data_IF_460848851361
#
_entry.id   IF_460848851361
#
_cell.length_a   1.000
_cell.length_b   1.000
_cell.length_c   1.000
_cell.angle_alpha   90.00
_cell.angle_beta   90.00
_cell.angle_gamma   90.00
#
_symmetry.space_group_name_H-M   'P 1'
#
loop_
_entity.id
_entity.type
_entity.pdbx_description
1 polymer ?
#
# COMPACT_ATOMS: atom_id res chain seq x y z
N UNK A 1 -1.23 -13.28 2.45
CA UNK A 1 -1.84 -13.08 3.17
C UNK A 1 -3.12 -12.40 2.73
N UNK A 2 -4.39 -12.21 3.12
CA UNK A 2 -5.53 -11.49 3.06
C UNK A 2 -6.12 -11.69 4.18
N UNK A 3 -6.22 -10.11 4.79
CA UNK A 3 -6.81 -10.33 6.32
C UNK A 3 -7.66 -9.13 6.80
N UNK A 4 -8.84 -9.51 7.66
CA UNK A 4 -9.60 -8.11 8.14
C UNK A 4 -9.71 -7.86 9.49
N UNK A 5 -9.04 -6.57 9.41
CA UNK A 5 -8.82 -6.25 10.80
C UNK A 5 -9.85 -5.20 11.51
N UNK A 6 -10.93 -5.91 12.61
CA UNK A 6 -12.74 -5.08 12.27
C UNK A 6 -13.24 -5.15 11.13
N UNK A 7 -14.12 -4.26 11.31
CA UNK A 7 -15.32 -4.25 10.20
C UNK A 7 -15.15 -3.57 8.76
N UNK A 8 -13.53 -2.56 8.99
CA UNK A 8 -13.65 -1.68 8.04
C UNK A 8 -12.28 -1.59 7.44
N UNK A 9 -10.95 -2.31 7.99
CA UNK A 9 -9.48 -2.89 7.71
C UNK A 9 -9.59 -3.43 6.55
N UNK A 10 -8.76 -3.81 5.42
CA UNK A 10 -8.16 -4.34 5.15
C UNK A 10 -6.99 -4.49 4.55
N UNK A 11 -6.12 -5.81 4.95
CA UNK A 11 -4.77 -6.03 5.06
C UNK A 11 -4.40 -7.62 3.66
N UNK A 12 -3.10 -6.98 3.08
CA UNK A 12 -2.79 -7.56 1.83
C UNK A 12 -1.28 -7.65 2.10
N UNK A 13 -1.06 -8.85 2.72
CA UNK A 13 0.67 -9.19 2.59
C UNK A 13 1.02 -10.24 1.61
N UNK A 14 1.97 -9.35 0.77
CA UNK A 14 2.87 -10.30 -0.21
C UNK A 14 4.51 -10.11 -0.25
N UNK A 15 4.86 -11.68 0.01
CA UNK A 15 6.20 -12.00 -0.11
C UNK A 15 6.66 -12.05 -1.86
N UNK A 16 7.85 -11.38 -1.87
CA UNK A 16 8.78 -11.21 -3.10
C UNK A 16 10.01 -11.45 -2.99
N UNK A 17 10.43 -11.66 -4.22
CA UNK A 17 11.86 -12.04 -3.92
C UNK A 17 12.87 -11.30 -4.81
N UNK A 18 12.29 -10.27 -5.11
CA UNK A 18 12.60 -8.88 -5.58
C UNK A 18 12.24 -8.20 -5.49
N UNK A 19 13.11 -6.65 -4.98
CA UNK A 19 12.76 -5.18 -4.49
C UNK A 19 12.08 -4.84 -5.42
N UNK A 20 10.86 -4.46 -4.74
CA UNK A 20 9.52 -3.83 -5.59
C UNK A 20 9.51 -2.33 -4.87
N UNK A 21 10.80 -1.84 -4.62
CA UNK A 21 10.68 -0.52 -4.81
C UNK A 21 10.62 0.31 -6.18
N UNK A 22 11.09 -0.10 -6.88
CA UNK A 22 11.47 1.16 -8.17
C UNK A 22 9.72 0.72 -8.84
N UNK A 23 8.81 -0.04 -8.49
CA UNK A 23 7.09 0.12 -8.62
C UNK A 23 6.42 0.95 -8.10
N UNK A 24 6.99 1.56 -7.29
CA UNK A 24 5.89 2.43 -6.76
C UNK A 24 5.44 3.91 -7.58
N UNK A 25 6.48 4.30 -8.35
CA UNK A 25 6.06 5.34 -9.50
C UNK A 25 4.56 4.77 -10.56
N UNK A 26 4.91 3.59 -10.77
CA UNK A 26 3.47 2.38 -11.50
C UNK A 26 2.44 2.83 -10.75
N UNK A 27 2.55 2.04 -9.03
CA UNK A 27 1.56 1.80 -8.59
C UNK A 27 0.88 3.02 -7.98
N UNK A 28 2.07 4.71 -7.55
CA UNK A 28 1.39 6.08 -7.73
C UNK A 28 0.49 6.10 -8.81
N UNK A 29 0.67 6.05 -10.63
CA UNK A 29 -0.10 6.10 -11.14
C UNK A 29 -1.22 5.20 -11.44
N UNK A 30 -1.16 4.06 -10.84
CA UNK A 30 -2.40 3.50 -10.92
C UNK A 30 -3.52 4.15 -9.67
N UNK A 31 -2.52 4.56 -8.92
CA UNK A 31 -3.58 4.98 -7.68
C UNK A 31 -4.53 5.77 -8.03
N UNK A 32 -3.75 6.52 -8.63
CA UNK A 32 -4.28 8.26 -9.65
C UNK A 32 -5.18 8.13 -10.37
N UNK A 33 -4.85 7.06 -10.99
CA UNK A 33 -5.98 6.41 -12.47
C UNK A 33 -6.72 6.15 -12.00
N UNK A 34 -7.31 5.37 -10.96
CA UNK A 34 -8.47 4.74 -10.21
C UNK A 34 -9.22 5.66 -9.42
N UNK A 35 -8.77 7.22 -9.30
CA UNK A 35 -8.69 8.15 -8.83
C UNK A 35 -8.87 8.48 -7.10
N UNK A 36 -7.83 7.86 -6.64
CA UNK A 36 -7.35 8.10 -5.27
C UNK A 36 -6.14 9.08 -5.39
N UNK A 37 -6.42 9.76 -4.65
CA UNK A 37 -4.96 10.89 -3.40
C UNK A 37 -3.91 10.35 -3.21
N UNK A 38 -3.09 10.52 -4.23
CA UNK A 38 -1.92 9.65 -3.48
C UNK A 38 -0.87 10.91 -2.67
N UNK A 39 -0.52 10.68 -1.50
CA UNK A 39 1.05 11.49 -0.88
C UNK A 39 1.95 10.76 -0.79
N UNK A 40 2.97 11.31 -2.01
CA UNK A 40 4.79 10.63 -2.30
C UNK A 40 5.39 11.37 -1.05
N UNK A 41 4.92 12.10 -0.10
CA UNK A 41 6.08 12.07 0.75
C UNK A 41 6.87 11.18 1.56
N UNK A 42 6.23 10.23 1.71
CA UNK A 42 6.59 8.91 2.06
C UNK A 42 7.57 8.05 1.60
N UNK A 43 7.56 8.34 0.13
CA UNK A 43 8.33 6.76 -0.89
C UNK A 43 9.57 7.13 -0.73
N UNK A 44 10.29 8.00 0.17
CA UNK A 44 11.66 7.57 0.08
C UNK A 44 11.70 6.58 1.67
N UNK A 45 10.71 6.76 2.40
CA UNK A 45 10.60 5.44 3.62
C UNK A 45 10.27 3.95 3.04
N UNK A 46 10.08 3.75 2.13
CA UNK A 46 9.26 2.65 1.31
C UNK A 46 7.82 2.75 1.55
N UNK A 47 7.24 3.61 1.88
CA UNK A 47 6.01 4.03 1.71
C UNK A 47 5.07 4.94 0.91
N UNK A 48 3.94 4.26 0.24
CA UNK A 48 2.92 5.08 -0.28
C UNK A 48 1.63 5.47 0.28
N UNK A 49 1.56 6.16 0.88
CA UNK A 49 -0.40 6.97 1.03
C UNK A 49 -1.13 7.32 0.28
N UNK A 50 -1.89 6.89 0.41
CA UNK A 50 -3.53 7.11 -0.58
C UNK A 50 -4.61 7.49 0.41
N UNK A 51 -5.83 8.29 -0.25
CA UNK A 51 -7.10 8.12 0.26
C UNK A 51 -7.76 8.77 -0.76
N UNK A 52 -9.05 8.31 -0.82
CA UNK A 52 -10.56 8.51 -1.55
C UNK A 52 -11.29 8.73 -0.84
N UNK A 53 -12.46 9.38 -1.69
CA UNK A 53 -13.86 9.63 -0.86
C UNK A 53 -14.64 7.79 -0.49
N UNK A 54 -13.78 6.91 -1.02
CA UNK A 54 -14.72 5.53 -0.17
C UNK A 54 -13.64 4.89 0.80
N UNK A 55 -11.97 5.37 0.38
CA UNK A 55 -11.11 4.85 1.27
C UNK A 55 -10.61 6.27 2.66
N UNK A 56 -10.71 5.92 3.58
CA UNK A 56 -10.32 7.37 4.79
C UNK A 56 -9.19 6.93 4.30
N UNK A 57 -7.92 5.99 4.51
CA UNK A 57 -6.72 6.02 4.24
C UNK A 57 -6.46 4.53 3.88
N UNK A 58 -5.29 4.56 2.91
CA UNK A 58 -4.58 3.86 2.33
C UNK A 58 -3.17 3.84 2.46
N UNK A 59 -2.21 2.73 2.45
CA UNK A 59 -0.94 2.29 2.47
C UNK A 59 -0.14 1.37 2.02
N UNK A 60 0.84 1.26 1.06
CA UNK A 60 1.47 0.57 0.39
C UNK A 60 2.70 0.75 0.90
N UNK A 61 3.32 -0.40 1.78
CA UNK A 61 4.62 -0.43 2.69
C UNK A 61 5.49 -1.64 1.98
N UNK A 62 6.31 -1.15 1.26
CA UNK A 62 7.65 -2.10 1.64
C UNK A 62 8.72 -2.54 2.60
N UNK A 63 8.85 -3.70 2.54
CA UNK A 63 9.88 -4.02 4.17
C UNK A 63 11.01 -4.93 3.39
N UNK A 64 12.11 -4.82 3.78
CA UNK A 64 13.08 -6.11 3.56
C UNK A 64 13.03 -6.90 5.01
N UNK A 65 12.35 -8.30 4.43
CA UNK A 65 12.51 -9.04 5.39
C UNK A 65 13.62 -10.19 5.76
N UNK A 66 14.78 -10.65 5.20
CA UNK A 66 15.71 -11.38 5.09
C UNK A 66 16.22 -11.02 3.52
N UNK A 67 17.75 -11.55 3.61
CA UNK A 67 18.68 -11.33 2.96
C UNK A 67 18.47 -11.02 1.15
N UNK A 68 17.23 -11.57 0.62
CA UNK A 68 16.58 -11.94 -0.34
C UNK A 68 15.18 -11.85 -1.03
N UNK A 69 14.60 -11.63 0.34
CA UNK A 69 12.94 -11.16 0.18
C UNK A 69 12.56 -10.00 1.27
N UNK A 70 11.26 -9.75 -0.16
CA UNK A 70 10.75 -8.05 0.37
C UNK A 70 9.30 -8.49 0.80
N UNK A 71 8.37 -8.02 1.77
CA UNK A 71 7.22 -7.88 2.24
C UNK A 71 6.53 -6.74 1.32
N UNK A 72 5.59 -6.69 0.88
CA UNK A 72 4.82 -5.77 0.30
C UNK A 72 3.60 -5.84 1.31
N UNK A 73 2.89 -4.60 2.27
CA UNK A 73 2.17 -4.78 2.69
C UNK A 73 1.57 -3.99 2.31
N UNK A 74 -0.35 -3.72 2.12
CA UNK A 74 -0.94 -2.64 1.98
C UNK A 74 -2.24 -2.87 2.55
N UNK A 75 -2.07 -1.75 3.37
CA UNK A 75 -3.29 -1.72 4.42
C UNK A 75 -4.41 -0.36 4.06
N UNK A 76 -5.80 -0.70 4.50
CA UNK A 76 -6.47 0.46 3.67
C UNK A 76 -7.41 0.08 4.62
N UNK A 77 -8.31 1.66 5.12
CA UNK A 77 -9.26 1.61 5.86
C UNK A 77 -10.37 1.87 5.21
N UNK A 78 -11.78 1.59 5.25
CA UNK A 78 -13.18 1.81 4.34
C UNK A 78 -13.46 3.16 5.04
N UNK A 79 -14.18 4.09 4.46
CA UNK A 79 -14.92 5.16 5.28
C UNK A 79 -16.08 4.71 5.88
N UNK A 80 -16.52 4.78 7.05
CA UNK A 80 -18.08 4.09 7.60
C UNK A 80 -19.11 4.37 6.92
N UNK A 81 -19.87 3.56 6.17
CA UNK A 81 -21.14 3.67 5.56
C UNK A 81 -22.31 4.52 7.34
#
# INVERSE_FOLDING_TARGET
MDQKIGSNTHLLQIVVETDPTPMFADWQSALVAAGHDVNDSMMFDGRLLFSSSEVESGQIAVQSLDEAEFMIQIDMTMVPD
#
